data_IF_745713852380
#
_entry.id   IF_745713852380
#
_cell.length_a   1.000
_cell.length_b   1.000
_cell.length_c   1.000
_cell.angle_alpha   90.00
_cell.angle_beta   90.00
_cell.angle_gamma   90.00
#
_symmetry.space_group_name_H-M   'P 1'
#
loop_
_entity.id
_entity.type
_entity.pdbx_description
1 polymer ?
#
# COMPACT_ATOMS: atom_id res chain seq x y z
N UNK A 1 -7.93 -15.54 6.63
CA UNK A 1 -6.98 -15.45 5.70
C UNK A 1 -7.48 -16.25 4.87
N UNK A 2 -9.01 -16.75 4.50
CA UNK A 2 -9.81 -17.22 3.29
C UNK A 2 -10.02 -16.05 2.23
N UNK A 3 -10.11 -14.95 3.06
CA UNK A 3 -10.77 -13.60 2.05
C UNK A 3 -9.49 -12.92 0.94
N UNK A 4 -8.18 -13.76 1.54
CA UNK A 4 -7.06 -13.15 0.42
C UNK A 4 -7.29 -14.48 -0.85
N UNK A 5 -7.14 -15.39 -0.60
CA UNK A 5 -7.96 -16.44 -1.85
C UNK A 5 -9.14 -15.72 -2.91
N UNK A 6 -10.31 -15.20 -1.63
CA UNK A 6 -11.35 -15.00 -2.63
C UNK A 6 -11.39 -13.30 -3.16
N UNK A 7 -10.13 -12.93 -2.47
CA UNK A 7 -9.97 -11.71 -3.65
C UNK A 7 -8.66 -11.19 -3.77
N UNK A 8 -7.92 -12.55 -4.59
CA UNK A 8 -6.63 -12.86 -5.16
C UNK A 8 -6.86 -11.76 -6.14
N UNK A 9 -7.87 -11.78 -7.28
CA UNK A 9 -7.68 -10.92 -8.54
C UNK A 9 -7.24 -9.23 -8.38
N UNK A 10 -8.48 -8.16 -7.28
CA UNK A 10 -8.50 -7.35 -6.77
C UNK A 10 -7.20 -7.06 -6.01
N UNK A 11 -6.48 -7.67 -5.72
CA UNK A 11 -5.53 -7.75 -4.32
C UNK A 11 -3.77 -7.96 -5.44
N UNK A 12 -3.85 -8.76 -6.67
CA UNK A 12 -3.31 -8.73 -7.42
C UNK A 12 -3.13 -7.48 -8.54
N UNK A 13 -4.33 -7.21 -8.51
CA UNK A 13 -4.41 -5.61 -9.45
C UNK A 13 -3.80 -4.52 -8.93
N UNK A 14 -3.93 -4.37 -7.32
CA UNK A 14 -3.43 -3.44 -6.67
C UNK A 14 -1.92 -3.94 -6.38
N UNK A 15 -1.15 -4.40 -6.40
CA UNK A 15 -0.15 -5.07 -6.44
C UNK A 15 0.70 -4.99 -7.48
N UNK A 16 0.22 -4.60 -8.92
CA UNK A 16 0.74 -4.66 -9.99
C UNK A 16 0.58 -2.44 -9.81
N UNK A 17 -0.72 -2.35 -9.78
CA UNK A 17 -0.18 -0.52 -9.77
C UNK A 17 0.70 -0.31 -8.42
N UNK A 18 0.66 -0.54 -7.05
CA UNK A 18 1.63 0.02 -6.43
C UNK A 18 3.41 -0.59 -7.48
N UNK A 19 3.27 -1.83 -7.37
CA UNK A 19 4.67 -1.80 -8.55
C UNK A 19 4.95 -0.50 -9.30
N UNK A 20 3.77 -0.49 -9.79
CA UNK A 20 4.32 0.17 -11.47
C UNK A 20 4.02 1.52 -11.02
N UNK A 21 3.66 2.28 -10.08
CA UNK A 21 4.07 3.85 -8.43
C UNK A 21 5.38 3.71 -8.53
N UNK A 22 5.86 2.02 -7.82
CA UNK A 22 7.12 2.50 -7.57
C UNK A 22 7.97 2.71 -8.47
N UNK A 23 8.14 1.94 -10.02
CA UNK A 23 8.77 1.87 -10.96
C UNK A 23 8.75 3.42 -11.38
N UNK A 24 7.74 4.29 -11.49
CA UNK A 24 7.52 5.60 -11.77
C UNK A 24 8.49 6.45 -10.83
N UNK A 25 8.30 5.93 -9.36
CA UNK A 25 9.06 6.92 -8.52
C UNK A 25 10.24 6.92 -8.39
N UNK A 26 10.93 5.58 -8.69
CA UNK A 26 12.21 5.70 -8.80
C UNK A 26 12.69 6.11 -9.85
N UNK A 27 11.87 6.25 -11.14
CA UNK A 27 12.59 6.65 -12.66
C UNK A 27 12.60 8.25 -12.28
N UNK A 28 11.90 9.00 -11.76
CA UNK A 28 11.81 10.24 -11.02
C UNK A 28 12.71 10.70 -10.06
N UNK A 29 13.20 9.63 -9.46
CA UNK A 29 14.23 10.27 -8.67
C UNK A 29 15.69 9.40 -8.78
N UNK A 30 16.58 10.28 -8.46
CA UNK A 30 18.42 10.54 -8.27
C UNK A 30 18.63 9.12 -8.48
N UNK A 31 17.81 7.97 -8.09
CA UNK A 31 18.28 6.69 -7.50
C UNK A 31 18.32 5.81 -8.64
N UNK A 32 19.43 4.68 -8.45
CA UNK A 32 19.65 3.81 -9.58
C UNK A 32 18.23 3.11 -9.73
N UNK A 33 18.10 2.55 -10.89
CA UNK A 33 16.82 1.32 -10.65
C UNK A 33 17.25 0.06 -10.12
N UNK A 34 16.36 -0.99 -9.62
CA UNK A 34 16.50 -1.72 -8.92
C UNK A 34 17.04 -3.20 -9.69
N UNK A 35 17.56 -4.04 -9.23
CA UNK A 35 17.78 -5.33 -10.04
C UNK A 35 16.66 -6.21 -9.83
N UNK A 36 16.45 -7.09 -10.64
CA UNK A 36 15.11 -8.38 -10.54
C UNK A 36 15.03 -8.81 -9.25
N UNK A 37 16.00 -9.23 -8.44
CA UNK A 37 15.46 -9.52 -6.65
C UNK A 37 15.19 -8.54 -5.94
N UNK A 38 15.04 -7.47 -6.02
CA UNK A 38 14.54 -6.23 -5.69
C UNK A 38 13.40 -5.95 -6.27
N UNK A 39 13.15 -5.70 -7.47
CA UNK A 39 11.59 -6.29 -8.38
C UNK A 39 10.99 -7.49 -7.07
N UNK A 40 11.51 -8.56 -7.37
CA UNK A 40 10.67 -9.82 -6.48
C UNK A 40 10.48 -9.28 -5.08
N UNK A 41 11.30 -8.78 -4.47
CA UNK A 41 11.28 -8.55 -3.08
C UNK A 41 9.53 -7.32 -2.59
N UNK A 42 9.78 -6.38 -3.85
CA UNK A 42 9.07 -5.35 -3.77
C UNK A 42 7.94 -5.89 -4.48
N UNK A 43 7.33 -6.95 -5.09
CA UNK A 43 6.24 -7.29 -5.47
C UNK A 43 5.38 -8.14 -4.62
N UNK A 44 6.43 -8.91 -3.46
CA UNK A 44 6.27 -9.67 -2.61
C UNK A 44 5.62 -8.69 -1.27
N UNK A 45 6.31 -7.61 -1.18
CA UNK A 45 6.03 -6.74 0.09
C UNK A 45 4.76 -5.72 -0.28
N UNK A 46 4.20 -5.78 -1.79
CA UNK A 46 3.43 -4.96 -1.98
C UNK A 46 1.89 -5.78 -2.23
N UNK A 47 2.34 -7.09 -2.12
CA UNK A 47 1.25 -8.17 -2.40
C UNK A 47 0.75 -8.27 -1.09
N UNK A 48 1.77 -8.65 0.09
CA UNK A 48 1.42 -8.23 1.29
C UNK A 48 0.71 -7.23 2.09
N UNK A 49 1.09 -5.77 1.52
CA UNK A 49 0.16 -4.57 1.74
C UNK A 49 -0.91 -4.81 1.55
N UNK A 50 -1.53 -4.45 0.00
CA UNK A 50 -2.66 -4.85 -0.47
C UNK A 50 -3.62 -5.70 0.16
N UNK A 51 -2.77 -6.73 0.75
CA UNK A 51 -3.28 -8.02 1.06
C UNK A 51 -4.25 -7.65 2.83
N UNK A 52 -3.07 -7.03 3.34
CA UNK A 52 -3.82 -6.36 4.87
C UNK A 52 -4.60 -5.21 4.30
N UNK A 53 -4.35 -4.51 3.69
CA UNK A 53 -5.65 -3.57 3.69
C UNK A 53 -6.54 -3.87 2.89
N UNK A 54 -6.85 -4.96 2.36
CA UNK A 54 -8.33 -5.37 1.64
C UNK A 54 -9.11 -6.30 2.93
N UNK A 55 -8.09 -6.72 4.11
CA UNK A 55 -8.22 -7.02 5.11
C UNK A 55 -9.10 -6.28 6.01
N UNK A 56 -8.21 -4.62 6.51
CA UNK A 56 -9.17 -3.60 6.57
C UNK A 56 -9.86 -2.85 6.00
N UNK A 57 -9.60 -2.69 4.84
CA UNK A 57 -11.47 -2.56 3.69
C UNK A 57 -12.64 -2.98 3.70
N UNK A 58 -12.70 -4.37 4.03
CA UNK A 58 -13.35 -5.33 4.02
C UNK A 58 -13.72 -5.46 5.38
N UNK A 59 -13.41 -4.86 7.08
CA UNK A 59 -13.57 -4.78 8.20
C UNK A 59 -14.13 -3.34 8.88
N UNK A 60 -13.77 -2.39 7.50
CA UNK A 60 -14.02 -1.16 7.78
C UNK A 60 -15.43 -1.03 8.11
N UNK A 61 -15.88 -0.56 9.30
CA UNK A 61 -17.69 0.10 9.89
C UNK A 61 -18.29 1.07 8.33
N UNK A 62 -19.41 0.75 8.24
CA UNK A 62 -19.85 1.59 7.53
C UNK A 62 -20.74 3.17 7.73
N UNK A 63 -19.38 4.08 8.27
CA UNK A 63 -19.95 4.96 9.09
C UNK A 63 -20.35 6.31 8.25
N UNK A 64 -19.15 5.93 6.71
CA UNK A 64 -19.42 7.25 5.92
C UNK A 64 -19.52 6.38 4.46
N UNK A 65 -19.30 7.15 3.30
CA UNK A 65 -19.54 6.67 2.25
C UNK A 65 -18.46 5.49 1.70
N UNK A 66 -18.43 4.34 1.20
CA UNK A 66 -17.58 3.43 1.00
C UNK A 66 -15.88 3.68 0.40
N UNK A 67 -16.01 4.56 -0.30
CA UNK A 67 -14.87 5.22 -0.93
C UNK A 67 -14.35 6.08 0.18
N UNK A 68 -14.73 6.96 0.91
CA UNK A 68 -14.10 7.69 1.97
C UNK A 68 -13.98 6.69 3.07
N UNK A 69 -14.61 5.76 3.79
CA UNK A 69 -14.05 4.93 4.41
C UNK A 69 -12.68 3.86 3.59
N UNK A 70 -12.45 3.95 2.30
CA UNK A 70 -11.53 3.06 1.81
C UNK A 70 -10.04 3.71 1.87
N UNK A 71 -9.95 4.96 1.13
CA UNK A 71 -9.00 5.98 1.25
C UNK A 71 -8.74 6.77 2.61
N UNK A 72 -9.80 6.44 3.37
CA UNK A 72 -9.31 6.97 5.15
C UNK A 72 -8.96 5.94 5.73
N UNK A 73 -9.05 4.92 5.22
CA UNK A 73 -8.60 3.46 5.90
C UNK A 73 -7.28 3.57 5.78
N UNK A 74 -7.01 3.46 4.28
CA UNK A 74 -5.47 3.43 3.72
C UNK A 74 -4.59 4.74 4.05
N UNK A 75 -4.75 5.85 4.46
CA UNK A 75 -4.41 6.89 5.14
C UNK A 75 -4.58 7.06 6.76
N UNK A 76 -5.00 6.74 7.56
CA UNK A 76 -5.10 6.77 8.86
C UNK A 76 -4.18 5.32 8.94
N UNK A 77 -4.03 3.80 8.79
CA UNK A 77 -3.18 3.59 8.45
C UNK A 77 -1.53 3.58 8.09
N UNK A 78 -1.52 4.47 6.69
CA UNK A 78 -0.24 5.09 6.28
C UNK A 78 0.27 6.27 8.21
N UNK A 79 -0.27 6.83 8.21
CA UNK A 79 -0.02 8.16 9.00
C UNK A 79 0.36 7.21 10.31
N UNK A 80 -0.85 6.79 10.92
CA UNK A 80 -0.29 5.61 12.20
C UNK A 80 0.91 4.83 12.15
N UNK A 81 0.87 4.19 10.88
CA UNK A 81 2.12 2.68 10.89
C UNK A 81 3.40 3.31 10.02
N UNK A 82 2.96 3.42 8.40
CA UNK A 82 4.00 3.65 7.71
C UNK A 82 5.10 4.70 7.85
N UNK A 83 4.43 6.02 8.44
CA UNK A 83 5.62 7.39 8.11
C UNK A 83 6.02 7.83 9.55
N UNK A 84 5.25 6.90 10.77
CA UNK A 84 6.64 6.41 11.79
C UNK A 84 7.30 5.46 12.07
N UNK A 85 7.32 4.44 11.71
CA UNK A 85 8.48 3.37 10.87
C UNK A 85 9.15 3.75 10.32
N UNK A 86 8.89 4.39 9.19
CA UNK A 86 9.92 5.55 8.16
C UNK A 86 11.17 6.57 9.22
N UNK A 87 9.99 7.10 9.57
CA UNK A 87 10.61 8.49 10.33
C UNK A 87 11.46 7.89 11.24
N UNK A 88 10.75 6.78 12.22
CA UNK A 88 12.34 6.44 13.33
C UNK A 88 13.64 5.50 12.58
N UNK A 89 13.44 4.83 11.04
CA UNK A 89 14.22 3.98 10.63
C UNK A 89 14.99 5.59 9.84
N UNK A 90 14.66 6.23 9.28
CA UNK A 90 15.49 7.18 8.91
C UNK A 90 16.22 7.71 9.59
N UNK A 91 15.64 8.57 10.46
CA UNK A 91 16.15 9.16 11.98
C UNK A 91 17.82 8.35 12.33
N UNK A 92 17.33 7.06 12.51
CA UNK A 92 18.68 6.54 13.16
C UNK A 92 19.87 6.17 12.07
N UNK A 93 19.52 6.04 11.19
CA UNK A 93 20.21 5.55 10.24
C UNK A 93 20.61 6.95 9.31
N UNK A 94 20.65 8.17 10.00
CA UNK A 94 20.99 9.73 9.45
C UNK A 94 20.92 10.11 8.19
N UNK A 95 19.46 9.17 7.44
CA UNK A 95 19.15 9.62 5.95
C UNK A 95 18.81 11.36 6.01
N UNK A 96 19.02 11.73 5.01
CA UNK A 96 18.27 12.82 4.58
C UNK A 96 16.75 13.00 4.88
N UNK A 97 16.86 14.23 5.68
CA UNK A 97 14.63 14.24 5.09
C UNK A 97 13.83 14.65 4.20
N UNK A 98 14.73 15.06 3.04
CA UNK A 98 13.98 14.44 1.86
C UNK A 98 13.73 12.98 1.22
N UNK A 99 14.83 12.15 1.41
CA UNK A 99 14.71 11.43 1.24
C UNK A 99 13.44 10.43 1.76
N UNK A 100 13.29 10.66 3.65
CA UNK A 100 11.94 10.26 4.17
C UNK A 100 10.67 10.61 3.88
N UNK A 101 10.74 12.22 3.70
CA UNK A 101 9.81 12.75 2.70
C UNK A 101 9.12 12.20 1.11
N UNK A 102 10.04 12.16 0.46
CA UNK A 102 9.81 11.30 -0.54
C UNK A 102 9.31 9.50 -0.51
N UNK A 103 9.82 9.26 0.36
CA UNK A 103 9.46 7.69 0.97
C UNK A 103 8.48 7.55 1.25
N UNK A 104 8.00 8.27 2.25
CA UNK A 104 6.49 8.51 3.07
C UNK A 104 5.97 8.95 1.79
N UNK A 105 5.70 9.98 1.03
CA UNK A 105 5.05 10.00 -0.26
C UNK A 105 4.79 9.17 -0.99
N UNK A 106 5.49 8.63 -1.41
CA UNK A 106 5.63 7.55 -2.63
C UNK A 106 4.53 6.45 -1.54
N UNK A 107 4.56 6.06 -0.61
CA UNK A 107 4.04 4.68 0.09
C UNK A 107 2.47 5.28 0.41
N UNK A 108 2.17 6.49 0.68
CA UNK A 108 0.68 7.12 0.59
C UNK A 108 0.34 6.99 -0.19
N UNK A 109 0.93 7.76 -1.76
CA UNK A 109 0.54 6.71 -3.06
C UNK A 109 -0.28 5.92 -3.23
N UNK A 110 0.95 4.77 -3.56
CA UNK A 110 0.52 3.65 -3.18
C UNK A 110 -0.11 2.99 -2.50
N UNK A 111 -0.78 3.11 -1.05
CA UNK A 111 -1.53 2.59 -0.21
C UNK A 111 -3.30 2.84 -0.79
N UNK A 112 -3.01 4.55 -0.86
CA UNK A 112 -4.22 5.25 -1.77
C UNK A 112 -4.99 4.20 -2.86
N UNK A 113 -3.63 4.22 -4.10
CA UNK A 113 -4.04 3.60 -5.07
C UNK A 113 -4.62 2.30 -5.06
N UNK A 114 -3.73 1.26 -3.80
CA UNK A 114 -4.30 -0.19 -3.85
C UNK A 114 -5.69 -0.02 -3.29
N UNK A 115 -5.69 0.64 -2.15
CA UNK A 115 -7.28 0.75 -1.61
C UNK A 115 -8.62 1.03 -2.84
N UNK A 116 -8.16 2.31 -3.99
CA UNK A 116 -9.01 2.64 -4.54
C UNK A 116 -8.85 1.68 -5.70
N UNK A 117 -8.16 1.22 -6.16
CA UNK A 117 -7.96 -0.24 -6.94
C UNK A 117 -9.07 -1.18 -6.71
N UNK A 118 -8.89 -1.90 -5.45
CA UNK A 118 -9.77 -2.55 -4.19
C UNK A 118 -10.84 -2.25 -4.41
N UNK A 119 -11.50 -0.76 -4.03
CA UNK A 119 -12.48 -0.39 -3.79
C UNK A 119 -13.41 -0.56 -5.58
N UNK A 120 -12.52 -0.07 -6.19
CA UNK A 120 -13.48 -0.13 -7.29
C UNK A 120 -13.62 -1.78 -7.94
N UNK A 121 -12.74 -2.78 -7.79
CA UNK A 121 -13.00 -3.77 -8.04
C UNK A 121 -14.43 -4.33 -7.75
N UNK A 122 -14.11 -4.34 -6.16
CA UNK A 122 -14.61 -4.82 -5.32
C UNK A 122 -14.48 -5.90 -4.50
N UNK A 123 -14.51 -5.95 -3.10
CA UNK A 123 -14.08 -6.96 -2.50
C UNK A 123 -15.41 -7.70 -1.71
N UNK A 124 -14.94 -8.98 -1.67
CA UNK A 124 -15.68 -10.10 -0.76
C UNK A 124 -15.68 -10.29 0.19
N UNK A 125 -16.27 -10.04 1.30
CA UNK A 125 -16.30 -10.57 2.90
C UNK A 125 -16.10 -12.08 2.52
N UNK A 126 -15.33 -12.66 4.06
CA UNK A 126 -15.09 -14.15 3.96
C UNK A 126 -16.61 -14.34 4.47
N UNK A 127 -17.23 -15.87 4.44
CA UNK A 127 -18.32 -16.36 5.40
C UNK A 127 -18.25 -15.98 6.75
N UNK A 128 -19.16 -15.42 7.73
CA UNK A 128 -19.58 -15.44 9.02
C UNK A 128 -18.84 -14.03 9.16
N UNK A 129 -17.70 -13.26 8.64
CA UNK A 129 -17.67 -12.19 9.22
C UNK A 129 -18.53 -10.58 8.82
#
# INVERSE_FOLDING_TARGET
MIYIVLNLVPILAATAAGLLIGIIWLRLSPTLLPGVQTLILAGIAEFWLASILAGALILAPPEAGVWAMALGSAFVIWIGFVLPVLAVTFHVYRMARSSMISAAAHWLVVMLAQAGIMQAIGLVAPPGA
#
